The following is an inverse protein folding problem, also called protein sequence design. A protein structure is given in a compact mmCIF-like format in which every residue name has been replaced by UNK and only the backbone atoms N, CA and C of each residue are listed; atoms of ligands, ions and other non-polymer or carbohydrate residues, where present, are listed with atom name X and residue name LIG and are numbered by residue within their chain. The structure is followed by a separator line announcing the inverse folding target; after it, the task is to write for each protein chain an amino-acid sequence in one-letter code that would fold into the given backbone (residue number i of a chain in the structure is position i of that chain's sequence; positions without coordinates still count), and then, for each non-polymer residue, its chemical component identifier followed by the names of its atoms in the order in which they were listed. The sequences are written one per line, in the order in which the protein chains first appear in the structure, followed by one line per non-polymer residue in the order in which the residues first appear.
data_IF_409614245038
#
_entry.id   IF_409614245038
#
_cell.length_a   1.000
_cell.length_b   1.000
_cell.length_c   1.000
_cell.angle_alpha   90.00
_cell.angle_beta   90.00
_cell.angle_gamma   90.00
#
_symmetry.space_group_name_H-M   'P 1'
#
loop_
_entity.id
_entity.type
_entity.pdbx_description
1 polymer ?
#
# COMPACT_ATOMS: atom_id res chain seq x y z
N UNK A 1 7.78 2.64 5.59
CA UNK A 1 6.79 2.19 4.18
C UNK A 1 6.32 2.58 3.69
N UNK A 2 6.69 2.67 2.76
CA UNK A 2 5.87 3.61 1.43
C UNK A 2 5.26 2.55 0.45
N UNK A 3 3.69 2.87 0.39
CA UNK A 3 2.86 2.57 0.18
C UNK A 3 2.37 3.15 -1.21
N UNK A 4 2.26 2.75 -2.23
CA UNK A 4 1.79 3.40 -3.43
C UNK A 4 0.35 2.91 -4.44
N UNK A 5 -0.40 3.54 -4.35
CA UNK A 5 -1.58 3.46 -4.90
C UNK A 5 -1.60 4.41 -5.96
N UNK A 6 -1.16 3.91 -7.59
CA UNK A 6 -1.57 4.53 -8.79
C UNK A 6 -2.94 3.81 -9.41
N UNK A 7 -3.53 4.97 -10.45
CA UNK A 7 -4.54 4.34 -10.78
C UNK A 7 -4.99 5.30 -11.96
N UNK A 8 -5.85 4.94 -13.25
CA UNK A 8 -5.89 5.84 -14.21
C UNK A 8 -6.56 6.69 -14.33
N UNK A 9 -6.75 7.42 -14.78
CA UNK A 9 -7.77 9.05 -14.87
C UNK A 9 -9.35 8.16 -14.87
N UNK A 10 -9.89 8.73 -14.47
CA UNK A 10 -11.78 8.42 -14.58
C UNK A 10 -11.93 6.85 -13.60
N UNK A 11 -11.13 6.48 -13.19
CA UNK A 11 -11.28 4.95 -12.18
C UNK A 11 -11.44 5.93 -10.55
N UNK A 12 -10.50 6.67 -9.94
CA UNK A 12 -11.10 7.11 -9.08
C UNK A 12 -11.51 8.63 -9.15
N UNK A 13 -11.85 9.41 -8.13
CA UNK A 13 -11.26 11.03 -7.93
C UNK A 13 -10.67 11.20 -7.18
N UNK A 14 -9.99 12.39 -7.15
CA UNK A 14 -8.94 12.88 -6.26
C UNK A 14 -9.36 12.06 -4.55
N UNK A 15 -10.69 12.85 -4.61
CA UNK A 15 -11.19 12.74 -3.12
C UNK A 15 -11.15 11.07 -2.80
N UNK A 16 -11.80 10.46 -3.73
CA UNK A 16 -11.72 8.76 -3.83
C UNK A 16 -10.87 8.51 -3.49
N UNK A 17 -9.78 8.57 -3.86
CA UNK A 17 -8.17 8.32 -4.09
C UNK A 17 -7.64 8.13 -2.76
N UNK A 18 -7.72 9.68 -2.35
CA UNK A 18 -7.27 10.11 -0.53
C UNK A 18 -7.83 9.20 0.06
N UNK A 19 -9.11 8.90 -0.11
CA UNK A 19 -9.83 8.14 0.99
C UNK A 19 -9.22 6.66 1.14
N UNK A 20 -9.33 6.37 -0.20
CA UNK A 20 -8.73 4.95 -0.34
C UNK A 20 -7.41 4.49 0.12
N UNK A 21 -6.56 5.70 -0.21
CA UNK A 21 -5.14 5.58 0.76
C UNK A 21 -5.47 5.06 1.91
N UNK A 22 -6.13 6.35 2.64
CA UNK A 22 -6.30 6.38 4.17
C UNK A 22 -6.53 5.09 4.64
N UNK A 23 -8.04 4.28 4.02
CA UNK A 23 -8.07 3.07 4.28
C UNK A 23 -7.47 1.98 4.66
N UNK A 24 -6.32 2.59 3.02
CA UNK A 24 -5.25 0.83 2.88
C UNK A 24 -4.06 0.92 4.18
N UNK A 25 -4.03 2.21 4.00
CA UNK A 25 -2.79 2.31 5.42
C UNK A 25 -3.61 2.16 6.80
N UNK A 26 -4.58 2.33 7.14
CA UNK A 26 -5.13 1.95 8.14
C UNK A 26 -5.10 0.40 8.15
N UNK A 27 -5.64 -0.20 6.79
CA UNK A 27 -6.04 -1.99 6.92
C UNK A 27 -4.76 -2.65 7.37
N UNK A 28 -3.56 -1.46 6.46
CA UNK A 28 -2.16 -2.31 6.49
C UNK A 28 -1.88 -2.23 8.05
N UNK A 29 -1.82 -1.19 8.72
CA UNK A 29 -1.91 -0.97 10.30
C UNK A 29 -2.41 -2.45 11.12
N UNK A 30 -3.98 -2.31 10.61
CA UNK A 30 -4.29 -3.64 11.34
C UNK A 30 -3.70 -4.68 10.94
N UNK A 31 -3.65 -5.43 10.02
CA UNK A 31 -3.06 -6.61 9.57
C UNK A 31 -2.16 -6.57 10.34
N UNK A 32 -0.86 -6.00 10.99
CA UNK A 32 -0.06 -5.85 11.49
C UNK A 32 -0.09 -5.96 12.89
N UNK A 33 -0.88 -6.16 13.78
CA UNK A 33 -1.55 -5.37 14.87
C UNK A 33 -0.90 -4.06 15.22
N UNK A 34 -0.72 -3.34 14.55
CA UNK A 34 0.22 -2.01 14.71
C UNK A 34 -1.29 -0.99 15.06
N UNK A 35 -2.30 -1.06 14.93
CA UNK A 35 -3.25 -0.15 14.84
C UNK A 35 -3.09 0.70 15.81
N UNK A 36 -3.30 2.13 15.60
CA UNK A 36 -3.01 2.88 16.96
C UNK A 36 -1.41 2.90 17.62
N UNK A 37 -0.18 2.18 16.87
CA UNK A 37 0.93 2.09 17.32
C UNK A 37 1.83 3.78 16.63
N UNK A 38 2.03 4.30 17.83
CA UNK A 38 2.49 5.97 17.46
C UNK A 38 3.52 5.94 17.33
N UNK A 39 4.49 4.94 16.89
CA UNK A 39 5.79 4.63 16.10
C UNK A 39 6.11 4.52 14.26
N UNK A 40 4.47 3.47 14.54
CA UNK A 40 4.34 3.10 12.87
C UNK A 40 3.30 3.99 12.21
N UNK A 41 2.48 4.70 12.96
CA UNK A 41 1.26 5.26 12.04
C UNK A 41 2.01 6.66 11.19
N UNK A 42 2.54 7.27 11.46
CA UNK A 42 3.11 8.00 10.66
C UNK A 42 4.56 7.42 10.11
N UNK A 43 4.73 6.49 9.75
CA UNK A 43 6.05 5.82 9.29
C UNK A 43 5.33 4.66 8.33
N UNK A 44 4.19 4.34 8.22
CA UNK A 44 3.14 3.96 6.90
C UNK A 44 2.92 4.93 6.03
N UNK A 45 3.87 4.87 5.02
CA UNK A 45 3.42 6.16 4.02
C UNK A 45 2.54 5.95 2.52
N UNK A 46 1.80 6.66 2.36
CA UNK A 46 0.83 6.75 0.89
C UNK A 46 1.56 7.46 -0.11
N UNK A 47 1.75 7.55 -1.17
CA UNK A 47 1.86 8.21 -2.65
C UNK A 47 0.29 7.67 -3.36
N UNK A 48 -0.48 8.66 -3.53
CA UNK A 48 -1.37 8.61 -4.30
C UNK A 48 -1.02 9.10 -5.81
N UNK A 49 -0.92 8.37 -6.71
CA UNK A 49 -0.87 8.69 -8.26
C UNK A 49 -2.41 8.73 -9.58
N UNK A 50 -2.98 9.62 -9.52
CA UNK A 50 -3.43 9.91 -11.32
C UNK A 50 -2.95 9.71 -12.44
N UNK A 51 -3.14 8.12 -13.05
CA UNK A 51 -1.95 8.30 -14.43
C UNK A 51 -3.13 8.62 -14.98
N UNK A 52 -2.20 9.64 -16.17
CA UNK A 52 -3.31 9.98 -17.29
C UNK A 52 -3.89 9.12 -18.28
N UNK A 53 -4.86 9.23 -19.14
CA UNK A 53 -5.31 8.70 -20.17
C UNK A 53 -3.98 7.71 -21.25
N UNK A 54 -3.97 6.64 -21.07
CA UNK A 54 -3.27 5.86 -21.79
C UNK A 54 -1.65 6.05 -20.97
N UNK A 55 -1.72 6.19 -19.89
CA UNK A 55 -0.80 6.17 -19.17
C UNK A 55 -0.08 4.96 -18.85
N UNK A 56 -0.89 3.85 -18.77
CA UNK A 56 -0.87 2.42 -18.20
C UNK A 56 -1.10 1.49 -19.48
N UNK A 57 -0.66 0.46 -19.29
CA UNK A 57 -0.76 -0.56 -20.66
C UNK A 57 -0.60 -2.30 -19.75
N UNK A 58 -2.22 -3.18 -19.94
CA UNK A 58 -1.68 -4.48 -19.95
C UNK A 58 -1.82 -4.69 -21.38
N UNK A 59 -1.10 -5.72 -21.31
CA UNK A 59 -0.83 -6.45 -22.61
C UNK A 59 -0.38 -6.06 -24.03
N UNK A 60 0.29 -4.75 -23.61
CA UNK A 60 0.61 -3.73 -24.26
C UNK A 60 -0.61 -2.54 -25.33
N UNK A 61 -1.92 -2.84 -24.74
CA UNK A 61 -2.55 -1.77 -24.82
C UNK A 61 -3.20 -0.76 -23.51
N UNK A 62 -3.76 -0.09 -23.59
CA UNK A 62 -4.28 0.87 -22.73
C UNK A 62 -5.49 0.65 -21.96
N UNK A 63 -5.01 0.68 -20.97
CA UNK A 63 -5.45 -0.07 -20.08
C UNK A 63 -6.27 1.08 -18.80
N UNK A 64 -7.92 0.83 -17.83
CA UNK A 64 -8.06 1.14 -17.03
C UNK A 64 -7.82 0.33 -15.81
N UNK A 65 -7.20 0.77 -14.60
CA UNK A 65 -6.32 0.00 -14.09
C UNK A 65 -6.21 0.90 -12.67
N UNK A 66 -5.72 -0.35 -11.69
CA UNK A 66 -5.29 0.52 -10.45
C UNK A 66 -4.17 -0.72 -10.03
N UNK A 67 -3.18 0.04 -9.14
CA UNK A 67 -1.75 -0.57 -8.87
C UNK A 67 -1.27 -0.06 -7.42
N UNK A 68 -1.64 -1.16 -6.73
CA UNK A 68 -0.58 -0.92 -5.06
C UNK A 68 0.11 -1.81 -4.93
N UNK A 69 1.49 -0.96 -4.50
CA UNK A 69 2.60 -1.33 -4.43
C UNK A 69 2.86 -0.86 -3.18
N UNK A 70 3.71 -2.02 -2.47
CA UNK A 70 4.00 -2.40 -0.62
C UNK A 70 5.61 -2.53 -0.98
N UNK A 71 6.64 -1.38 -0.42
CA UNK A 71 7.61 -1.58 -0.28
C UNK A 71 8.12 -1.58 1.05
N UNK A 72 8.44 -2.76 1.69
CA UNK A 72 8.33 -3.05 3.55
C UNK A 72 9.98 -3.62 3.46
N UNK A 73 10.04 -3.33 4.91
CA UNK A 73 10.92 -4.35 5.30
C UNK A 73 10.84 -5.86 5.40
N UNK A 74 11.61 -6.29 5.33
CA UNK A 74 11.28 -8.11 5.39
C UNK A 74 10.45 -8.65 6.14
N UNK A 75 9.78 -8.05 7.11
CA UNK A 75 9.44 -8.89 8.55
C UNK A 75 7.89 -8.29 8.35
N UNK A 76 7.78 -6.94 8.13
CA UNK A 76 6.12 -6.59 7.70
C UNK A 76 5.48 -7.52 6.17
N UNK A 77 4.07 -7.97 6.20
CA UNK A 77 3.85 -9.10 5.41
C UNK A 77 5.16 -9.98 4.54
N UNK A 78 5.24 -10.60 6.19
CA UNK A 78 6.26 -11.66 5.87
C UNK A 78 5.46 -13.22 5.57
N UNK A 79 4.25 -12.85 6.78
CA UNK A 79 3.34 -14.15 7.26
C UNK A 79 2.09 -14.28 6.14
N UNK A 80 1.86 -15.38 5.61
CA UNK A 80 0.78 -15.86 4.40
C UNK A 80 -0.88 -14.81 4.84
N UNK A 81 -1.21 -15.58 6.20
CA UNK A 81 -2.72 -15.02 6.31
C UNK A 81 -2.58 -13.37 6.80
N UNK A 82 -1.49 -12.46 6.78
CA UNK A 82 -1.58 -11.05 6.97
C UNK A 82 -1.59 -10.69 5.78
N UNK A 83 -0.49 -11.11 4.61
CA UNK A 83 -0.98 -11.31 2.80
C UNK A 83 -2.20 -10.99 2.62
N UNK A 84 -2.72 -12.79 2.59
CA UNK A 84 -4.28 -13.23 1.80
C UNK A 84 -5.24 -11.83 2.62
N UNK A 85 -5.24 -11.50 3.73
CA UNK A 85 -5.80 -10.65 4.31
C UNK A 85 -6.05 -9.43 4.06
N UNK A 86 -4.79 -8.67 4.10
CA UNK A 86 -4.81 -7.39 3.45
C UNK A 86 -4.86 -6.74 1.86
N UNK A 87 -4.05 -8.27 1.29
CA UNK A 87 -4.48 -7.66 -0.42
C UNK A 87 -5.75 -7.71 -0.60
N UNK A 88 -6.18 -8.74 0.09
CA UNK A 88 -7.92 -9.21 0.07
C UNK A 88 -8.48 -7.57 0.57
N UNK A 89 -8.45 -7.22 1.29
CA UNK A 89 -8.93 -6.02 1.61
C UNK A 89 -8.40 -4.82 0.71
N UNK A 90 -7.44 -4.79 0.78
CA UNK A 90 -7.61 -2.74 -0.69
C UNK A 90 -7.72 -3.56 -1.42
N UNK A 91 -7.79 -4.70 -1.83
CA UNK A 91 -8.65 -4.79 -3.22
C UNK A 91 -10.15 -4.27 -3.65
N UNK A 92 -11.04 -5.04 -2.11
CA UNK A 92 -11.79 -4.33 -1.85
C UNK A 92 -11.97 -2.78 -1.82
N UNK A 93 -11.76 -1.95 -0.84
CA UNK A 93 -10.89 -0.72 -0.60
C UNK A 93 -11.25 -0.06 -1.88
N UNK A 94 -10.83 -0.47 -3.16
CA UNK A 94 -9.98 0.43 -4.16
C UNK A 94 -11.87 -0.05 -5.12
N UNK A 95 -11.91 -1.40 -5.22
CA UNK A 95 -12.64 -1.36 -5.84
C UNK A 95 -13.98 -1.13 -5.38
N UNK A 96 -14.12 -0.97 -3.85
CA UNK A 96 -15.76 0.55 -3.63
C UNK A 96 -15.48 1.92 -3.88
N UNK A 97 -14.31 1.81 -3.55
CA UNK A 97 -14.23 3.50 -4.15
C UNK A 97 -14.20 4.04 -5.47
N UNK A 98 -14.01 2.84 -6.39
CA UNK A 98 -14.14 3.03 -8.20
C UNK A 98 -15.70 2.66 -8.44
N UNK A 99 -16.86 2.42 -7.03
CA UNK A 99 -17.85 2.72 -7.56
C UNK A 99 -18.56 2.04 -8.86
N UNK A 100 -17.89 0.77 -9.54
CA UNK A 100 -18.35 0.10 -10.52
C UNK A 100 -17.69 0.68 -12.17
N UNK A 101 -16.69 1.49 -11.77
CA UNK A 101 -15.90 2.16 -12.88
C UNK A 101 -14.67 1.60 -13.13
N UNK A 102 -14.37 0.63 -12.13
CA UNK A 102 -13.11 -0.70 -12.07
C UNK A 102 -13.40 -1.70 -11.36
N UNK A 103 -13.26 -3.12 -12.49
CA UNK A 103 -13.84 -4.46 -12.67
C UNK A 103 -12.55 -5.17 -11.24
N UNK A 104 -13.02 -5.53 -10.76
CA UNK A 104 -12.26 -6.54 -9.74
C UNK A 104 -10.66 -6.67 -10.03
N UNK A 105 -10.95 -7.71 -11.29
CA UNK A 105 -9.55 -7.95 -11.98
C UNK A 105 -8.58 -7.23 -12.57
N UNK A 106 -9.11 -5.87 -12.76
CA UNK A 106 -7.85 -4.89 -13.54
C UNK A 106 -7.79 -3.82 -11.97
N UNK A 107 -7.09 -4.69 -10.90
CA UNK A 107 -6.73 -3.82 -9.47
C UNK A 107 -5.89 -5.22 -9.48
N UNK A 108 -4.31 -4.52 -9.42
CA UNK A 108 -3.41 -5.65 -8.82
C UNK A 108 -1.84 -4.98 -8.11
N UNK A 109 -1.83 -5.78 -7.08
CA UNK A 109 -1.00 -5.45 -6.07
C UNK A 109 0.38 -6.13 -6.14
N UNK A 110 1.47 -5.49 -5.45
CA UNK A 110 2.70 -6.41 -5.00
C UNK A 110 3.50 -5.65 -3.82
N UNK A 111 4.11 -6.88 -3.64
CA UNK A 111 5.02 -6.64 -2.36
C UNK A 111 6.70 -6.72 -3.09
N UNK A 112 7.48 -5.84 -2.33
CA UNK A 112 8.72 -5.87 -2.64
C UNK A 112 9.41 -5.73 -1.16
N UNK A 113 10.14 -6.49 -0.74
CA UNK A 113 11.25 -6.68 0.47
C UNK A 113 12.56 -5.39 0.07
N UNK A 114 12.59 -4.88 1.02
CA UNK A 114 14.06 -4.18 0.85
C UNK A 114 14.94 -4.88 1.44
N UNK A 115 16.00 -4.25 1.27
CA UNK A 115 17.40 -5.26 1.99
C UNK A 115 17.59 -4.62 3.18
N UNK A 116 17.82 -5.77 4.19
CA UNK A 116 17.70 -5.22 5.83
C UNK A 116 19.29 -4.30 6.14
N UNK A 117 18.84 -3.20 6.60
CA UNK A 117 19.83 -2.20 7.34
C UNK A 117 19.57 -0.91 6.61
N UNK A 118 18.90 -1.29 5.37
CA UNK A 118 18.59 -0.01 4.29
C UNK A 118 17.21 1.07 4.46
N UNK A 119 16.42 0.27 5.27
CA UNK A 119 15.19 1.13 6.11
C UNK A 119 15.69 2.56 6.46
N UNK A 120 15.46 3.80 6.20
CA UNK A 120 15.56 4.88 7.10
C UNK A 120 14.27 5.47 7.66
N UNK A 121 14.66 5.78 8.79
CA UNK A 121 14.08 6.28 9.92
C UNK A 121 14.44 7.43 10.77
N UNK A 122 14.06 8.39 10.81
CA UNK A 122 14.57 9.90 11.16
C UNK A 122 15.62 10.07 10.73
N UNK A 123 15.93 9.84 9.76
CA UNK A 123 17.21 10.06 8.91
C UNK A 123 18.39 8.91 9.43
N UNK A 124 17.81 7.72 10.06
CA UNK A 124 19.19 6.82 10.72
C UNK A 124 18.40 5.47 9.58
N UNK A 125 19.33 4.82 8.93
CA UNK A 125 19.51 3.59 7.99
C UNK A 125 19.21 2.55 9.24
N UNK A 126 18.42 1.21 9.53
CA UNK A 126 17.99 0.71 10.68
C UNK A 126 18.20 -1.08 10.11
N UNK A 127 18.49 -1.53 10.83
CA UNK A 127 18.10 -3.31 10.84
C UNK A 127 16.84 -3.73 11.31
N UNK A 128 16.49 -4.34 10.28
CA UNK A 128 15.16 -5.39 11.17
C UNK A 128 14.78 -5.45 12.25
N UNK A 129 15.92 -5.85 13.13
CA UNK A 129 16.16 -5.70 14.75
C UNK A 129 15.90 -4.33 15.63
N UNK A 130 16.56 -3.63 14.82
CA UNK A 130 16.63 -1.70 15.30
C UNK A 130 15.17 -1.58 15.17
N UNK A 131 14.92 -1.67 13.79
CA UNK A 131 13.22 -0.97 13.59
C UNK A 131 12.25 -1.95 14.35
N UNK A 132 12.28 -3.39 15.26
CA UNK A 132 11.67 -3.97 15.84
C UNK A 132 11.67 -3.68 17.61
N UNK A 133 12.53 -3.16 17.47
CA UNK A 133 12.76 -2.49 19.40
C UNK A 133 12.46 -1.39 19.14
N UNK A 134 11.91 -0.35 18.05
CA UNK A 134 11.60 0.72 17.90
C UNK A 134 10.24 0.61 17.66
N UNK A 135 9.94 -0.67 17.27
CA UNK A 135 8.75 -0.73 17.40
C UNK A 135 7.38 -0.88 18.38
N UNK A 136 8.34 -1.82 19.32
CA UNK A 136 8.12 -2.34 20.62
C UNK A 136 7.55 -0.80 21.80
N UNK A 137 8.06 0.20 21.31
CA UNK A 137 8.33 1.43 22.11
C UNK A 137 7.09 2.23 21.81
N UNK A 138 5.93 1.84 21.17
CA UNK A 138 4.49 2.14 21.14
C UNK A 138 4.29 2.39 19.37
#
# INVERSE_FOLDING_TARGET
MPLALNYTEGVLTEEAGRLAGKKITDAFLKWHGLAGNAVMTPNVTMQIQALPHGGALSGGEPVKGAWLECKTPSFALADRDIQVGFFKEATDIIADAAEGRLPREKIWSNLVHTVDGTWNLDGEAMTNQQLSERLAKG
#
